data_IF_489844488573
#
_entry.id   IF_489844488573
#
_cell.length_a   1.000
_cell.length_b   1.000
_cell.length_c   1.000
_cell.angle_alpha   90.00
_cell.angle_beta   90.00
_cell.angle_gamma   90.00
#
_symmetry.space_group_name_H-M   'P 1'
#
loop_
_entity.id
_entity.type
_entity.pdbx_description
1 polymer ?
#
# COMPACT_ATOMS: atom_id res chain seq x y z
N UNK A 1 19.12 22.00 10.10
CA UNK A 1 20.21 23.19 9.51
C UNK A 1 19.56 23.60 8.10
N UNK A 2 18.63 24.62 8.59
CA UNK A 2 17.75 25.26 6.96
C UNK A 2 18.18 26.61 7.10
N UNK A 3 19.14 27.28 6.40
CA UNK A 3 19.66 28.40 6.53
C UNK A 3 19.17 28.95 4.68
N UNK A 4 17.51 29.33 4.45
CA UNK A 4 17.58 30.28 3.64
C UNK A 4 17.11 31.71 3.65
N UNK A 5 17.15 32.41 3.37
CA UNK A 5 17.43 33.79 3.46
C UNK A 5 16.60 34.62 2.17
N UNK A 6 15.55 35.02 2.59
CA UNK A 6 14.83 35.72 1.51
C UNK A 6 15.72 37.25 1.20
N UNK A 7 15.88 38.41 -0.28
CA UNK A 7 16.66 39.31 -0.33
C UNK A 7 15.52 39.49 -1.05
N UNK A 8 15.10 41.21 -1.06
CA UNK A 8 15.16 41.57 -2.16
C UNK A 8 15.70 41.79 -3.80
N UNK A 9 15.62 41.43 -5.02
CA UNK A 9 16.01 41.10 -6.03
C UNK A 9 16.90 43.07 -6.24
N UNK A 10 15.98 43.74 -6.22
CA UNK A 10 16.94 45.05 -6.61
C UNK A 10 18.40 45.45 -4.80
N UNK A 11 18.27 44.47 -3.99
CA UNK A 11 19.36 44.43 -3.11
C UNK A 11 20.44 43.48 -3.86
N UNK A 12 19.98 42.30 -4.13
CA UNK A 12 20.76 41.22 -4.55
C UNK A 12 21.21 41.75 -5.73
N UNK A 13 20.61 42.42 -6.82
CA UNK A 13 21.53 42.90 -7.85
C UNK A 13 22.51 44.23 -7.99
N UNK A 14 22.15 45.16 -6.92
CA UNK A 14 22.73 46.57 -6.76
C UNK A 14 24.07 46.14 -5.51
N UNK A 15 23.82 45.56 -4.77
CA UNK A 15 24.45 45.94 -3.70
C UNK A 15 25.18 44.28 -3.41
N UNK A 16 24.81 42.74 -3.48
CA UNK A 16 25.28 41.88 -3.64
C UNK A 16 26.46 41.17 -4.21
N UNK A 17 25.63 41.09 -5.78
CA UNK A 17 26.20 40.34 -6.64
C UNK A 17 25.55 40.78 -7.91
N UNK A 18 26.25 42.42 -8.35
CA UNK A 18 25.90 43.31 -9.61
C UNK A 18 25.92 42.17 -11.19
N UNK A 19 26.89 41.31 -11.03
CA UNK A 19 26.81 40.21 -12.66
C UNK A 19 25.60 39.15 -12.56
N UNK A 20 25.05 38.77 -11.45
CA UNK A 20 24.33 37.80 -11.18
C UNK A 20 22.98 37.93 -12.29
N UNK A 21 23.04 36.80 -13.31
CA UNK A 21 21.73 36.59 -13.88
C UNK A 21 20.69 35.79 -13.03
N UNK A 22 19.99 36.27 -13.72
CA UNK A 22 17.96 35.95 -13.16
C UNK A 22 17.81 34.62 -13.80
N UNK A 23 17.69 33.63 -12.43
CA UNK A 23 18.13 32.20 -12.58
C UNK A 23 16.71 31.48 -13.08
N UNK A 24 15.70 31.98 -12.36
CA UNK A 24 14.06 31.73 -12.94
C UNK A 24 13.00 32.89 -12.63
N UNK A 25 11.94 32.83 -13.46
CA UNK A 25 10.88 33.73 -13.04
C UNK A 25 9.81 33.17 -12.84
N UNK A 26 8.58 33.12 -11.78
CA UNK A 26 7.76 32.26 -11.65
C UNK A 26 6.41 33.19 -11.95
N UNK A 27 5.55 32.79 -12.42
CA UNK A 27 4.33 33.30 -12.69
C UNK A 27 3.29 32.76 -12.47
N UNK A 28 2.58 33.15 -11.10
CA UNK A 28 1.29 32.25 -10.61
C UNK A 28 0.04 33.03 -11.69
N UNK A 29 -0.85 32.34 -11.63
CA UNK A 29 -2.31 32.41 -12.14
C UNK A 29 -3.01 32.10 -10.98
N UNK A 30 -4.51 32.49 -10.80
CA UNK A 30 -5.71 32.86 -10.49
C UNK A 30 -6.04 31.52 -10.64
N UNK A 31 -6.24 30.82 -11.51
CA UNK A 31 -6.92 29.55 -12.28
C UNK A 31 -5.70 28.75 -12.86
N UNK A 32 -5.67 27.30 -12.95
CA UNK A 32 -4.90 26.18 -13.79
C UNK A 32 -5.29 26.53 -14.98
N UNK A 33 -6.48 26.50 -15.04
CA UNK A 33 -6.72 26.53 -17.00
C UNK A 33 -6.26 28.07 -17.65
N UNK A 34 -6.64 28.92 -16.85
CA UNK A 34 -5.65 29.87 -17.10
C UNK A 34 -3.73 30.16 -17.22
N UNK A 35 -3.44 29.11 -16.73
CA UNK A 35 -1.91 28.84 -16.61
C UNK A 35 -1.61 27.98 -17.84
N UNK A 36 -2.55 27.56 -18.29
CA UNK A 36 -2.42 26.20 -19.19
C UNK A 36 -2.59 27.23 -20.57
N UNK A 37 -3.50 28.01 -20.73
CA UNK A 37 -3.81 28.71 -21.67
C UNK A 37 -2.79 30.05 -21.70
N UNK A 38 -2.00 30.44 -20.89
CA UNK A 38 -1.28 31.51 -20.70
C UNK A 38 0.30 30.98 -21.19
N UNK A 39 0.70 29.82 -21.25
CA UNK A 39 1.84 29.25 -21.43
C UNK A 39 2.34 29.64 -22.96
N UNK A 40 1.50 29.14 -23.85
CA UNK A 40 2.18 28.84 -25.28
C UNK A 40 2.14 30.68 -25.49
N UNK A 41 1.20 31.75 -25.12
CA UNK A 41 1.61 33.29 -24.97
C UNK A 41 2.72 33.38 -24.72
N UNK A 42 3.44 33.02 -22.91
CA UNK A 42 4.40 33.44 -22.92
C UNK A 42 5.52 32.50 -23.51
N UNK A 43 5.55 31.70 -23.85
CA UNK A 43 6.79 30.94 -24.77
C UNK A 43 6.90 31.96 -26.11
N UNK A 44 5.72 32.35 -27.02
CA UNK A 44 6.07 32.94 -27.99
C UNK A 44 6.58 34.62 -27.72
N UNK A 45 5.88 35.01 -26.42
CA UNK A 45 6.52 36.17 -26.00
C UNK A 45 8.55 36.06 -25.48
N UNK A 46 8.73 35.13 -24.88
CA UNK A 46 9.94 34.69 -24.57
C UNK A 46 10.93 34.57 -25.94
N UNK A 47 10.12 34.10 -26.62
CA UNK A 47 11.06 33.37 -28.02
C UNK A 47 11.31 34.68 -28.77
N UNK A 48 10.30 35.69 -28.56
CA UNK A 48 10.41 36.87 -29.22
C UNK A 48 11.45 37.73 -29.10
N UNK A 49 11.70 37.87 -27.56
CA UNK A 49 12.57 38.72 -26.64
C UNK A 49 14.11 38.02 -27.10
N UNK A 50 14.24 37.14 -27.45
CA UNK A 50 16.06 36.48 -27.68
C UNK A 50 16.25 35.76 -28.90
N UNK A 51 15.69 36.49 -29.85
CA UNK A 51 15.97 35.97 -31.49
C UNK A 51 15.94 34.19 -31.52
N UNK A 52 15.31 34.03 -31.48
CA UNK A 52 14.78 32.12 -31.41
C UNK A 52 15.63 31.11 -30.93
N UNK A 53 16.39 31.42 -29.82
CA UNK A 53 17.20 30.99 -29.27
C UNK A 53 16.32 29.79 -28.54
N UNK A 54 16.17 28.64 -28.06
CA UNK A 54 15.31 28.14 -27.13
C UNK A 54 16.17 27.14 -25.58
N UNK A 55 16.45 28.91 -24.99
CA UNK A 55 17.20 29.21 -23.82
C UNK A 55 16.46 28.94 -22.50
N UNK A 56 15.38 28.98 -22.87
CA UNK A 56 14.06 28.55 -21.89
C UNK A 56 13.21 27.60 -21.54
N UNK A 57 13.07 26.98 -20.79
CA UNK A 57 11.91 25.41 -20.37
C UNK A 57 10.65 26.51 -19.42
N UNK A 58 9.92 26.64 -20.49
CA UNK A 58 9.13 26.18 -19.38
C UNK A 58 8.12 25.28 -18.60
N UNK A 59 8.17 25.52 -17.97
CA UNK A 59 7.62 24.39 -16.54
C UNK A 59 6.64 24.32 -16.08
N UNK A 60 4.90 23.71 -16.34
CA UNK A 60 3.86 23.98 -15.58
C UNK A 60 3.96 23.37 -14.33
N UNK A 61 3.49 23.74 -13.30
CA UNK A 61 3.36 23.20 -12.18
C UNK A 61 2.45 22.10 -12.45
N UNK A 62 1.64 22.43 -12.67
CA UNK A 62 0.32 21.36 -13.83
C UNK A 62 0.76 20.15 -14.16
N UNK A 63 1.62 20.02 -14.72
CA UNK A 63 2.91 19.42 -15.55
C UNK A 63 3.61 18.42 -14.71
N UNK A 64 4.31 19.33 -13.47
CA UNK A 64 4.86 18.44 -12.59
C UNK A 64 4.11 17.69 -11.55
N UNK A 65 2.91 18.25 -11.04
CA UNK A 65 1.77 17.45 -10.43
C UNK A 65 1.24 15.90 -11.23
N UNK A 66 0.98 16.56 -12.85
CA UNK A 66 0.79 15.56 -13.08
C UNK A 66 1.39 14.16 -13.33
N UNK A 67 2.61 14.59 -13.99
CA UNK A 67 4.34 13.43 -13.62
C UNK A 67 4.00 12.58 -12.08
N UNK A 68 4.19 13.40 -10.73
CA UNK A 68 4.15 13.02 -9.81
C UNK A 68 2.65 12.33 -9.28
N UNK A 69 1.95 12.29 -10.04
CA UNK A 69 0.42 11.66 -9.63
C UNK A 69 0.27 10.23 -10.41
N UNK A 70 1.28 10.21 -11.44
CA UNK A 70 1.38 9.38 -12.27
C UNK A 70 2.35 8.23 -11.94
N UNK A 71 3.08 8.97 -11.29
CA UNK A 71 4.64 8.26 -10.90
C UNK A 71 3.83 7.38 -9.73
N UNK A 72 2.94 8.00 -8.85
CA UNK A 72 2.27 7.61 -7.29
C UNK A 72 1.41 6.71 -7.76
N UNK A 73 0.65 6.87 -8.82
CA UNK A 73 -0.54 6.07 -9.36
C UNK A 73 0.14 4.40 -9.30
N UNK A 74 1.59 3.97 -10.51
CA UNK A 74 2.56 3.55 -10.78
C UNK A 74 2.71 2.45 -9.72
N UNK A 75 3.28 3.53 -8.49
CA UNK A 75 3.97 2.80 -7.26
C UNK A 75 2.38 2.42 -6.14
N UNK A 76 1.32 2.73 -6.64
CA UNK A 76 0.29 2.14 -5.66
C UNK A 76 -0.04 1.01 -6.57
N UNK A 77 -0.14 0.70 -8.19
CA UNK A 77 -0.78 -0.10 -8.77
C UNK A 77 0.49 -1.32 -8.22
N UNK A 78 1.53 -1.15 -8.71
CA UNK A 78 2.80 -2.10 -8.25
C UNK A 78 3.00 -2.88 -6.65
N UNK A 79 2.60 -1.89 -5.76
CA UNK A 79 2.64 -2.11 -4.32
C UNK A 79 1.28 -3.07 -4.09
N UNK A 80 -0.04 -2.52 -4.65
CA UNK A 80 -1.47 -3.65 -4.55
C UNK A 80 -1.20 -4.95 -5.45
N UNK A 81 -0.16 -5.11 -6.42
CA UNK A 81 0.26 -5.86 -6.84
C UNK A 81 0.53 -6.94 -6.67
N UNK A 82 1.70 -6.37 -5.57
CA UNK A 82 2.68 -7.49 -5.10
C UNK A 82 1.95 -7.83 -3.91
N UNK A 83 0.95 -6.81 -3.04
CA UNK A 83 0.13 -7.63 -1.84
C UNK A 83 -0.81 -8.56 -2.35
N UNK A 84 -1.57 -8.32 -3.29
CA UNK A 84 -2.43 -9.41 -4.01
C UNK A 84 -1.73 -10.88 -4.32
N UNK A 85 -0.49 -10.54 -4.57
CA UNK A 85 0.10 -12.09 -4.33
C UNK A 85 0.32 -11.94 -3.66
N UNK A 86 1.52 -12.12 -2.43
CA UNK A 86 1.68 -12.25 -1.40
C UNK A 86 0.51 -12.80 -0.30
N UNK A 87 -0.59 -12.23 -0.30
CA UNK A 87 -2.24 -12.91 0.00
C UNK A 87 -2.65 -13.69 -0.27
N UNK A 88 -2.33 -14.60 -1.78
CA UNK A 88 -2.82 -15.48 -2.58
C UNK A 88 -1.71 -16.45 -2.14
N UNK A 89 -0.69 -16.44 -1.84
CA UNK A 89 0.35 -17.10 -1.50
C UNK A 89 0.10 -17.76 0.05
N UNK A 90 0.00 -16.51 0.44
CA UNK A 90 -0.27 -16.73 2.33
C UNK A 90 -1.29 -17.68 2.42
N UNK A 91 -2.30 -17.43 1.99
CA UNK A 91 -3.64 -18.01 1.56
C UNK A 91 -3.63 -19.32 1.38
N UNK A 92 -2.67 -20.03 0.66
CA UNK A 92 -2.20 -21.16 -0.14
C UNK A 92 -1.67 -21.82 0.98
N UNK A 93 -0.54 -21.17 1.69
CA UNK A 93 0.33 -21.66 2.56
C UNK A 93 -0.75 -21.95 4.18
N UNK A 94 -2.15 -21.49 4.01
CA UNK A 94 -2.35 -21.02 5.81
C UNK A 94 -3.64 -22.72 5.15
N UNK A 95 -3.99 -22.50 4.08
CA UNK A 95 -5.00 -23.80 3.57
C UNK A 95 -4.11 -25.35 3.75
N UNK A 96 -2.77 -24.97 3.21
CA UNK A 96 -2.15 -26.30 3.21
C UNK A 96 -1.61 -27.21 4.68
N UNK A 97 -0.94 -26.00 5.61
CA UNK A 97 -1.07 -26.56 6.70
C UNK A 97 -2.33 -26.83 7.53
N UNK A 98 -3.49 -26.10 7.16
CA UNK A 98 -4.56 -26.60 7.72
C UNK A 98 -4.98 -27.81 7.38
N UNK A 99 -5.08 -28.43 5.83
CA UNK A 99 -5.28 -29.77 5.50
C UNK A 99 -4.12 -30.81 6.20
N UNK A 100 -2.85 -30.63 6.14
CA UNK A 100 -2.00 -31.14 6.97
C UNK A 100 -2.14 -31.60 8.25
N UNK A 101 -2.93 -30.82 9.03
CA UNK A 101 -3.25 -30.94 10.49
C UNK A 101 -4.28 -31.74 10.62
N UNK A 102 -5.55 -31.01 9.61
CA UNK A 102 -7.10 -32.11 9.52
C UNK A 102 -6.10 -34.05 9.74
N UNK A 103 -5.50 -33.70 8.45
CA UNK A 103 -4.94 -34.95 8.32
C UNK A 103 -4.48 -35.80 9.58
N UNK A 104 -3.39 -35.10 10.36
CA UNK A 104 -3.16 -36.00 11.33
C UNK A 104 -3.49 -35.55 12.47
N UNK A 105 -5.03 -35.35 12.39
CA UNK A 105 -6.07 -35.39 13.69
C UNK A 105 -7.44 -35.95 13.15
N UNK A 106 -7.22 -36.53 11.80
CA UNK A 106 -8.46 -37.70 10.79
C UNK A 106 -9.01 -38.78 12.00
N UNK A 107 -8.55 -39.01 12.99
CA UNK A 107 -9.44 -40.19 13.85
C UNK A 107 -9.36 -39.38 14.92
N UNK A 108 -8.71 -38.37 15.37
CA UNK A 108 -9.84 -37.31 16.34
C UNK A 108 -11.20 -36.47 16.39
N UNK A 109 -11.25 -36.75 14.86
CA UNK A 109 -12.52 -35.90 14.20
C UNK A 109 -13.47 -37.09 13.76
N UNK A 110 -13.35 -38.08 13.21
CA UNK A 110 -13.35 -39.21 13.28
C UNK A 110 -14.45 -39.51 14.44
N UNK A 111 -13.86 -40.13 15.99
CA UNK A 111 -14.70 -40.05 17.14
C UNK A 111 -15.59 -39.13 17.36
N UNK A 112 -14.97 -37.55 17.24
CA UNK A 112 -16.42 -36.70 17.90
C UNK A 112 -17.34 -36.64 16.97
N UNK A 113 -17.16 -37.14 15.85
CA UNK A 113 -18.51 -37.54 14.60
C UNK A 113 -19.08 -38.98 14.84
N UNK A 114 -18.57 -39.64 15.34
CA UNK A 114 -19.13 -41.22 15.84
C UNK A 114 -20.17 -41.07 17.21
N UNK A 115 -19.38 -39.64 17.87
CA UNK A 115 -20.32 -39.78 19.05
C UNK A 115 -21.08 -38.61 18.81
N UNK A 116 -21.69 -38.64 17.63
CA UNK A 116 -22.75 -37.39 17.70
C UNK A 116 -22.26 -35.96 17.47
N UNK A 117 -21.20 -35.66 17.16
CA UNK A 117 -21.11 -33.95 17.47
C UNK A 117 -21.40 -33.63 15.86
N UNK A 118 -21.82 -32.42 15.69
CA UNK A 118 -22.63 -31.79 14.50
C UNK A 118 -21.40 -31.71 13.28
N UNK A 119 -21.60 -31.77 11.98
CA UNK A 119 -20.32 -31.56 11.19
C UNK A 119 -20.14 -29.69 11.02
N UNK A 120 -21.53 -29.17 11.93
CA UNK A 120 -20.85 -27.60 11.95
C UNK A 120 -20.36 -27.48 12.97
N UNK A 121 -20.05 -28.24 14.39
CA UNK A 121 -19.51 -27.81 15.24
C UNK A 121 -18.25 -28.19 14.51
N UNK A 122 -17.74 -28.97 13.82
CA UNK A 122 -16.40 -28.97 12.99
C UNK A 122 -16.18 -27.91 12.38
N UNK A 123 -16.98 -27.66 11.77
CA UNK A 123 -16.71 -26.41 10.81
C UNK A 123 -16.29 -25.08 11.06
N UNK A 124 -17.19 -24.76 12.31
CA UNK A 124 -16.84 -23.64 13.27
C UNK A 124 -15.57 -24.03 13.88
N UNK A 125 -14.91 -24.79 14.27
CA UNK A 125 -13.91 -25.10 15.37
C UNK A 125 -12.50 -24.84 14.59
N UNK A 126 -12.57 -25.15 12.75
CA UNK A 126 -11.54 -24.86 12.27
C UNK A 126 -11.43 -23.97 11.79
N UNK A 127 -12.87 -23.27 11.30
CA UNK A 127 -12.95 -21.75 10.62
C UNK A 127 -12.13 -20.75 11.96
N UNK A 128 -12.57 -20.65 13.12
CA UNK A 128 -12.60 -20.08 13.70
C UNK A 128 -11.10 -20.09 14.09
N UNK A 129 -10.28 -21.33 14.28
CA UNK A 129 -9.27 -21.67 14.14
C UNK A 129 -8.08 -21.10 13.25
N UNK A 130 -9.06 -20.91 11.95
CA UNK A 130 -8.06 -19.78 10.41
C UNK A 130 -7.94 -18.67 11.06
N UNK A 131 -9.48 -18.09 11.47
CA UNK A 131 -9.25 -16.83 11.95
C UNK A 131 -8.54 -16.43 12.62
N UNK A 132 -8.68 -17.31 13.71
CA UNK A 132 -7.60 -16.78 14.94
C UNK A 132 -6.16 -16.44 14.16
N UNK A 133 -5.52 -17.28 14.00
CA UNK A 133 -4.28 -17.39 13.19
C UNK A 133 -4.28 -16.10 11.99
N UNK A 134 -5.07 -15.98 11.09
CA UNK A 134 -5.05 -14.62 10.82
C UNK A 134 -5.19 -13.46 11.63
N UNK A 135 -5.98 -13.07 11.98
CA UNK A 135 -6.17 -11.75 12.72
C UNK A 135 -5.02 -11.71 13.75
N UNK A 136 -4.38 -13.27 14.31
CA UNK A 136 -3.24 -12.77 15.02
C UNK A 136 -2.38 -12.37 14.29
N UNK A 137 -1.74 -13.15 13.17
CA UNK A 137 -0.86 -12.44 12.38
C UNK A 137 -1.11 -11.10 11.70
N UNK A 138 -2.30 -10.86 11.50
CA UNK A 138 -2.56 -9.12 10.97
C UNK A 138 -2.42 -8.24 11.66
N UNK A 139 -2.49 -8.58 13.59
CA UNK A 139 -2.21 -8.03 14.04
C UNK A 139 -1.23 -7.36 14.70
N UNK A 140 0.04 -8.41 14.90
CA UNK A 140 1.75 -8.68 14.47
C UNK A 140 1.90 -8.00 12.91
N UNK A 141 1.37 -8.15 11.65
CA UNK A 141 1.76 -7.51 10.28
C UNK A 141 1.66 -5.92 10.64
N UNK A 142 0.56 -5.41 11.34
CA UNK A 142 0.48 -4.09 11.74
C UNK A 142 1.70 -3.70 12.47
N UNK A 143 1.75 -3.85 13.75
CA UNK A 143 3.00 -3.45 14.77
C UNK A 143 4.28 -3.69 13.77
N UNK A 144 4.36 -4.93 13.07
CA UNK A 144 5.93 -4.57 12.31
C UNK A 144 5.73 -3.94 11.64
N UNK A 145 4.80 -3.61 10.50
CA UNK A 145 4.63 -2.49 10.05
C UNK A 145 4.79 -1.38 10.01
N UNK A 146 4.27 -0.27 11.58
CA UNK A 146 3.91 0.87 12.29
C UNK A 146 5.59 0.84 12.48
N UNK A 147 6.44 -0.42 13.36
CA UNK A 147 7.45 -0.54 13.66
C UNK A 147 8.93 0.18 12.30
N UNK A 148 8.98 -0.85 11.18
CA UNK A 148 9.59 -0.60 10.03
C UNK A 148 9.06 0.72 9.77
N UNK A 149 7.97 1.54 9.80
CA UNK A 149 7.74 2.76 9.28
C UNK A 149 8.57 3.92 10.00
N UNK A 150 8.30 3.88 11.70
CA UNK A 150 8.65 4.82 12.48
C UNK A 150 10.52 4.26 12.76
N UNK A 151 10.80 3.34 12.12
CA UNK A 151 12.49 3.30 12.01
C UNK A 151 12.64 3.53 11.03
N UNK A 152 12.39 3.62 9.71
CA UNK A 152 13.00 3.97 7.92
C UNK A 152 12.58 5.83 8.66
N UNK A 153 11.44 6.17 9.29
CA UNK A 153 10.91 7.60 8.87
C UNK A 153 12.10 8.20 9.87
N UNK A 154 12.31 7.96 10.96
CA UNK A 154 13.68 8.34 11.42
C UNK A 154 15.00 8.53 11.00
N UNK A 155 15.72 7.76 10.15
CA UNK A 155 16.47 7.16 9.24
C UNK A 155 16.11 8.16 8.29
N UNK A 156 15.23 8.34 7.13
CA UNK A 156 15.52 9.00 6.33
C UNK A 156 14.92 10.67 6.52
N UNK A 157 14.38 11.05 7.68
CA UNK A 157 13.87 12.70 8.23
C UNK A 157 12.76 12.95 7.77
N UNK A 158 11.77 11.66 7.41
CA UNK A 158 10.38 11.84 6.41
C UNK A 158 9.29 11.72 7.45
N UNK A 159 8.26 12.80 7.84
CA UNK A 159 7.19 12.41 8.50
C UNK A 159 6.40 11.26 8.31
N UNK A 160 6.32 10.08 8.69
CA UNK A 160 5.18 9.32 7.96
C UNK A 160 4.21 9.13 8.72
N UNK A 161 2.80 9.42 8.32
CA UNK A 161 1.93 9.95 8.89
C UNK A 161 0.59 8.25 8.37
N UNK A 162 0.83 7.41 9.72
CA UNK A 162 -0.17 6.33 9.48
C UNK A 162 -1.49 6.59 10.03
N UNK A 163 -2.66 6.96 8.90
CA UNK A 163 -4.06 6.83 9.64
C UNK A 163 -4.59 5.45 10.20
N UNK A 164 -5.68 5.90 10.83
CA UNK A 164 -6.29 4.86 11.72
C UNK A 164 -7.05 4.63 10.50
N UNK A 165 -7.82 4.85 9.48
CA UNK A 165 -8.74 3.60 8.18
C UNK A 165 -7.56 2.87 8.16
N UNK A 166 -6.16 2.98 8.11
CA UNK A 166 -5.35 1.80 6.98
C UNK A 166 -5.06 0.86 8.07
N UNK A 167 -5.06 0.95 9.85
CA UNK A 167 -5.66 -0.19 10.49
C UNK A 167 -6.69 -1.36 10.26
N UNK A 168 -7.81 -0.39 10.34
CA UNK A 168 -8.95 -0.95 9.82
C UNK A 168 -8.77 -1.88 8.37
N UNK A 169 -8.89 -1.24 7.87
CA UNK A 169 -8.10 -1.86 6.44
C UNK A 169 -7.77 -3.03 6.12
N UNK A 170 -6.28 -2.91 7.16
CA UNK A 170 -5.57 -3.86 6.79
C UNK A 170 -6.11 -5.64 7.58
N UNK A 171 -6.76 -4.95 8.83
CA UNK A 171 -7.72 -6.01 9.43
C UNK A 171 -8.64 -6.69 9.03
N UNK A 172 -9.08 -5.70 8.50
CA UNK A 172 -10.22 -6.50 7.54
C UNK A 172 -9.97 -7.48 5.84
N UNK A 173 -8.92 -6.57 5.68
CA UNK A 173 -8.32 -7.85 4.98
C UNK A 173 -8.08 -9.31 5.30
N UNK A 174 -7.03 -9.01 6.78
CA UNK A 174 -6.54 -10.06 6.83
C UNK A 174 -7.77 -11.29 7.71
N UNK A 175 -8.67 -10.42 7.80
CA UNK A 175 -10.08 -11.57 8.46
C UNK A 175 -10.16 -12.14 6.95
N UNK A 176 -10.53 -11.84 6.13
CA UNK A 176 -11.16 -12.06 4.94
C UNK A 176 -10.69 -12.88 3.79
N UNK A 177 -8.40 -12.79 4.06
CA UNK A 177 -8.15 -13.99 3.34
C UNK A 177 -8.57 -15.20 4.41
N UNK A 178 -7.95 -14.97 5.52
CA UNK A 178 -8.75 -15.84 6.81
C UNK A 178 -10.07 -17.09 6.62
N UNK A 179 -10.95 -15.95 6.27
CA UNK A 179 -12.37 -16.73 5.62
C UNK A 179 -12.66 -17.45 4.28
N UNK A 180 -11.68 -16.69 3.63
CA UNK A 180 -11.91 -17.28 1.89
C UNK A 180 -10.94 -18.68 2.02
N UNK A 181 -9.65 -18.63 2.65
CA UNK A 181 -9.02 -19.58 2.40
C UNK A 181 -8.99 -20.95 3.72
N UNK A 182 -10.04 -20.27 4.58
CA UNK A 182 -10.20 -21.36 5.91
C UNK A 182 -11.07 -22.29 5.28
N UNK A 183 -12.40 -21.38 4.60
CA UNK A 183 -13.79 -22.13 4.43
C UNK A 183 -13.37 -23.90 3.67
N UNK A 184 -12.96 -23.57 2.79
CA UNK A 184 -12.57 -25.25 2.01
C UNK A 184 -11.94 -26.11 2.77
N UNK A 185 -10.72 -25.97 3.79
CA UNK A 185 -10.55 -27.03 4.57
C UNK A 185 -11.04 -27.38 5.52
N UNK A 186 -12.20 -26.58 6.18
CA UNK A 186 -13.01 -26.63 7.19
C UNK A 186 -14.45 -27.47 6.64
N UNK A 187 -14.52 -27.47 5.52
CA UNK A 187 -15.59 -28.03 5.14
C UNK A 187 -15.29 -29.50 4.85
N UNK A 188 -14.25 -29.56 4.41
CA UNK A 188 -13.54 -31.13 4.35
C UNK A 188 -13.25 -31.32 5.59
N UNK A 189 -13.27 -30.76 6.64
CA UNK A 189 -13.05 -31.51 8.06
C UNK A 189 -14.51 -31.57 8.51
N UNK A 190 -15.48 -30.94 8.04
CA UNK A 190 -16.78 -31.56 9.07
C UNK A 190 -17.22 -32.57 8.01
N UNK A 191 -16.79 -32.98 6.69
CA UNK A 191 -17.25 -33.83 5.89
C UNK A 191 -16.48 -34.99 5.69
N UNK A 192 -15.57 -35.35 7.13
CA UNK A 192 -15.04 -36.76 6.95
C UNK A 192 -15.98 -37.84 7.77
N UNK A 193 -16.16 -39.40 6.11
CA UNK A 193 -16.93 -40.02 6.90
C UNK A 193 -16.34 -40.72 8.42
N UNK A 194 -16.52 -40.71 9.38
CA UNK A 194 -16.54 -41.37 10.97
C UNK A 194 -15.70 -42.88 10.59
N UNK A 195 -16.28 -43.53 9.54
CA UNK A 195 -16.35 -45.33 9.63
C UNK A 195 -14.83 -44.89 8.69
N UNK A 196 -14.18 -44.24 7.79
CA UNK A 196 -13.22 -44.49 7.20
C UNK A 196 -11.88 -43.74 8.05
N UNK A 197 -12.38 -42.60 8.76
CA UNK A 197 -11.61 -42.30 9.65
C UNK A 197 -11.01 -42.84 10.60
N UNK A 198 -12.20 -43.66 10.86
CA UNK A 198 -11.37 -44.89 12.36
C UNK A 198 -10.40 -46.44 11.81
N UNK A 199 -10.85 -46.43 10.73
CA UNK A 199 -10.23 -47.48 9.98
C UNK A 199 -8.56 -47.25 9.56
N UNK A 200 -8.37 -45.72 9.09
CA UNK A 200 -6.65 -45.34 9.04
C UNK A 200 -6.13 -45.43 10.03
N UNK A 201 -5.12 -46.61 9.79
CA UNK A 201 -4.09 -47.04 10.73
C UNK A 201 -2.73 -45.92 10.92
#
# INVERSE_FOLDING_TARGET
>A
MNRRVFVPLSTMLHKISPSQNIGSFEIKTFSPEQAKALRPKLENVVLNLRQGKEIFSVTSMEEQMAAMKQNSMIFTAIFVMIAVISLLVGGIVIMNIMLASIKERTREIGVRLAIGARRMDIFLQFLVQTLLITAMGGILGIVIGFSILDLVGNYLQIAVLASVQMIWISLAVSVGVGLIFGIAPAVRASNLDPVIALRED
#
